data_IF_710570995137
#
_entry.id   IF_710570995137
#
_cell.length_a   1.000
_cell.length_b   1.000
_cell.length_c   1.000
_cell.angle_alpha   90.00
_cell.angle_beta   90.00
_cell.angle_gamma   90.00
#
_symmetry.space_group_name_H-M   'P 1'
#
loop_
_entity.id
_entity.type
_entity.pdbx_description
1 polymer ?
#
# COMPACT_ATOMS: atom_id res chain seq x y z
N UNK A 1 2.08 -40.13 16.83
CA UNK A 1 3.25 -39.58 15.50
C UNK A 1 3.68 -39.26 16.04
N UNK A 2 4.88 -39.05 15.56
CA UNK A 2 6.22 -38.78 15.89
C UNK A 2 6.10 -36.88 15.40
N UNK A 3 6.45 -36.13 16.08
CA UNK A 3 6.43 -34.44 15.94
C UNK A 3 7.13 -34.20 14.91
N UNK A 4 8.46 -34.66 15.03
CA UNK A 4 9.76 -34.59 13.95
C UNK A 4 9.56 -35.22 12.33
N UNK A 5 8.81 -36.41 12.40
CA UNK A 5 8.22 -36.45 11.05
C UNK A 5 7.79 -35.38 9.96
N UNK A 6 7.23 -34.09 10.78
CA UNK A 6 6.42 -33.09 9.76
C UNK A 6 7.47 -32.29 9.05
N UNK A 7 8.62 -32.19 9.98
CA UNK A 7 9.67 -31.01 9.50
C UNK A 7 10.46 -32.07 8.31
N UNK A 8 11.29 -33.04 8.37
CA UNK A 8 11.65 -33.52 7.44
C UNK A 8 11.68 -33.33 6.14
N UNK A 9 10.62 -33.35 5.23
CA UNK A 9 10.57 -32.80 3.98
C UNK A 9 9.95 -31.52 3.83
N UNK A 10 10.39 -30.68 4.46
CA UNK A 10 10.36 -29.64 4.02
C UNK A 10 11.45 -28.60 2.99
N UNK A 11 11.21 -28.22 1.66
CA UNK A 11 12.02 -27.88 0.43
C UNK A 11 12.86 -27.06 1.62
N UNK A 12 14.56 -27.26 1.19
CA UNK A 12 15.51 -26.32 1.13
C UNK A 12 14.77 -24.81 1.43
N UNK A 13 15.47 -23.77 2.13
CA UNK A 13 15.26 -22.74 2.08
C UNK A 13 15.11 -21.67 1.22
N UNK A 14 14.78 -20.43 1.19
CA UNK A 14 14.05 -19.62 0.44
C UNK A 14 15.75 -19.38 -0.64
N UNK A 15 15.32 -19.69 -1.94
CA UNK A 15 16.50 -19.81 -3.20
C UNK A 15 16.51 -17.80 -3.27
N UNK A 16 17.64 -17.65 -3.92
CA UNK A 16 17.59 -16.69 -5.07
C UNK A 16 17.48 -16.79 -6.25
N UNK A 17 17.34 -17.89 -6.69
CA UNK A 17 17.82 -18.10 -8.40
C UNK A 17 16.51 -17.87 -9.22
N UNK A 18 15.62 -17.11 -9.06
CA UNK A 18 14.21 -16.49 -9.68
C UNK A 18 14.60 -14.94 -10.00
N UNK A 19 15.70 -13.98 -9.21
CA UNK A 19 16.22 -12.66 -9.38
C UNK A 19 16.77 -12.37 -10.65
N UNK A 20 17.59 -13.44 -10.82
CA UNK A 20 17.85 -13.48 -12.66
C UNK A 20 16.90 -13.64 -13.07
N UNK A 21 16.36 -13.84 -13.78
CA UNK A 21 14.92 -14.53 -14.23
C UNK A 21 14.72 -13.29 -15.21
N UNK A 22 14.51 -13.26 -16.57
CA UNK A 22 14.08 -12.02 -17.65
C UNK A 22 12.71 -11.78 -16.91
N UNK A 23 12.04 -12.24 -16.34
CA UNK A 23 10.49 -11.84 -15.79
C UNK A 23 10.06 -11.77 -14.49
N UNK A 24 11.67 -11.36 -14.08
CA UNK A 24 11.67 -10.86 -13.23
C UNK A 24 11.60 -9.57 -12.67
N UNK A 25 10.52 -9.21 -11.62
CA UNK A 25 9.91 -7.77 -11.67
C UNK A 25 8.71 -7.23 -12.89
N UNK A 26 8.95 -8.43 -13.32
CA UNK A 26 7.45 -7.85 -14.51
C UNK A 26 6.16 -8.63 -13.59
N UNK A 27 5.26 -7.73 -13.47
CA UNK A 27 3.70 -7.93 -12.56
C UNK A 27 3.19 -9.15 -13.34
N UNK A 28 2.96 -10.39 -13.01
CA UNK A 28 1.43 -11.17 -13.37
C UNK A 28 0.47 -10.39 -13.65
N UNK A 29 -0.34 -10.74 -14.68
CA UNK A 29 -1.75 -10.26 -14.69
C UNK A 29 -2.50 -10.85 -13.34
N UNK A 30 -2.76 -11.97 -12.58
CA UNK A 30 -3.22 -11.93 -11.37
C UNK A 30 -2.12 -12.02 -10.27
N UNK A 31 -2.53 -11.52 -8.92
CA UNK A 31 -1.47 -11.73 -8.13
C UNK A 31 -2.03 -13.17 -7.43
N UNK A 32 -1.13 -13.55 -6.37
CA UNK A 32 -1.41 -14.44 -5.08
C UNK A 32 -2.27 -13.77 -4.57
N UNK A 33 -3.43 -14.63 -4.16
CA UNK A 33 -4.17 -14.10 -2.96
C UNK A 33 -3.73 -13.49 -1.71
N UNK A 34 -2.75 -14.45 -1.59
CA UNK A 34 -2.36 -14.48 0.38
C UNK A 34 -1.04 -12.86 0.36
N UNK A 35 -0.57 -12.50 -1.48
CA UNK A 35 0.17 -11.39 -0.98
C UNK A 35 -0.90 -10.32 -1.40
N UNK A 36 -1.56 -10.33 -1.88
CA UNK A 36 -2.55 -9.10 -2.08
C UNK A 36 -3.37 -8.90 -0.19
N UNK A 37 -3.91 -9.91 0.34
CA UNK A 37 -4.17 -9.87 1.54
C UNK A 37 -3.08 -9.13 2.54
N UNK A 38 -1.79 -9.13 2.11
CA UNK A 38 -0.91 -9.05 3.04
C UNK A 38 -0.43 -7.94 2.49
N UNK A 39 -0.79 -7.23 1.54
CA UNK A 39 -0.34 -5.59 1.13
C UNK A 39 -1.74 -5.14 1.35
N UNK A 40 -2.70 -5.21 1.60
CA UNK A 40 -3.90 -4.83 1.32
C UNK A 40 -4.37 -3.43 1.90
N UNK A 41 -3.65 -3.46 3.22
CA UNK A 41 -3.70 -2.15 3.92
C UNK A 41 -2.87 -1.06 3.49
N UNK A 42 -1.66 -1.53 2.70
CA UNK A 42 -0.83 -0.42 2.40
C UNK A 42 -1.23 0.29 1.11
N UNK A 43 -2.37 -0.85 0.38
CA UNK A 43 -3.49 -0.01 -1.22
C UNK A 43 -4.10 0.49 -0.31
N UNK A 44 -4.90 0.43 0.23
CA UNK A 44 -6.19 1.05 0.78
C UNK A 44 -5.53 2.09 2.15
N UNK A 45 -4.30 2.45 2.42
CA UNK A 45 -4.17 3.20 2.62
C UNK A 45 -3.66 4.52 1.69
N UNK A 46 -2.84 4.00 1.02
CA UNK A 46 -2.33 5.07 -0.65
C UNK A 46 -3.62 5.30 -1.24
N UNK A 47 -4.34 4.47 -1.23
CA UNK A 47 -5.42 4.88 -2.37
C UNK A 47 -6.34 6.01 -1.32
N UNK A 48 -6.09 6.13 -0.14
CA UNK A 48 -6.93 7.32 0.61
C UNK A 48 -6.52 8.60 0.80
N UNK A 49 -4.72 8.22 0.79
CA UNK A 49 -4.16 9.19 0.69
C UNK A 49 -3.78 10.23 -0.99
N UNK A 50 -4.59 9.47 -1.67
CA UNK A 50 -4.43 10.03 -2.78
C UNK A 50 -5.43 10.84 -3.17
N UNK A 51 -6.92 9.85 -2.67
CA UNK A 51 -8.06 10.58 -3.37
C UNK A 51 -8.49 11.36 -1.73
N UNK A 52 -8.37 11.42 -0.36
CA UNK A 52 -9.15 11.92 0.30
C UNK A 52 -8.10 12.95 0.85
N UNK A 53 -6.95 12.02 1.28
CA UNK A 53 -5.65 13.19 1.89
C UNK A 53 -5.70 14.16 1.36
N UNK A 54 -5.26 14.11 -0.35
CA UNK A 54 -4.65 15.17 -1.19
C UNK A 54 -5.81 16.17 -1.28
N UNK A 55 -7.00 15.70 -1.38
CA UNK A 55 -8.51 16.84 -1.19
C UNK A 55 -8.37 17.65 -0.06
N UNK A 56 -8.32 16.52 0.89
CA UNK A 56 -8.01 17.72 2.60
C UNK A 56 -6.95 18.67 2.59
N UNK A 57 -5.51 17.94 2.50
CA UNK A 57 -4.75 18.70 2.20
C UNK A 57 -4.62 20.08 1.52
N UNK A 58 -5.19 19.96 0.21
CA UNK A 58 -5.64 20.91 -0.47
C UNK A 58 -6.53 22.12 0.12
N UNK A 59 -7.88 21.86 0.19
CA UNK A 59 -8.98 22.64 0.97
C UNK A 59 -8.55 23.16 1.94
N UNK A 60 -7.50 22.91 3.12
CA UNK A 60 -7.07 22.61 4.10
C UNK A 60 -6.12 24.08 3.76
N UNK A 61 -5.16 23.91 3.13
CA UNK A 61 -4.60 25.36 2.46
C UNK A 61 -4.95 26.06 2.18
N UNK A 62 -6.28 26.24 1.39
CA UNK A 62 -7.02 27.09 0.24
C UNK A 62 -7.73 28.15 1.95
N UNK A 63 -8.11 27.04 2.61
CA UNK A 63 -8.91 27.58 4.09
C UNK A 63 -7.77 28.74 5.07
N UNK A 64 -6.52 28.09 5.31
CA UNK A 64 -5.56 28.65 5.88
C UNK A 64 -5.54 30.41 4.94
N UNK A 65 -5.06 29.93 3.99
CA UNK A 65 -4.96 31.03 2.85
C UNK A 65 -5.89 31.86 3.23
N UNK A 66 -7.05 31.86 3.16
CA UNK A 66 -8.32 32.59 3.39
C UNK A 66 -8.42 33.05 4.38
N UNK A 67 -8.39 32.17 5.80
CA UNK A 67 -7.95 33.08 7.32
C UNK A 67 -6.92 34.13 7.16
N UNK A 68 -5.88 33.73 6.49
CA UNK A 68 -4.72 34.39 6.45
C UNK A 68 -4.90 36.02 5.85
N UNK A 69 -5.81 35.82 5.08
CA UNK A 69 -6.02 37.21 4.15
C UNK A 69 -7.35 37.89 4.79
N UNK A 70 -7.86 37.69 6.13
CA UNK A 70 -8.76 38.50 6.12
C UNK A 70 -10.36 38.15 5.63
N UNK A 71 -10.49 37.39 4.30
CA UNK A 71 -11.67 37.31 3.86
C UNK A 71 -12.93 37.00 4.52
N UNK A 72 -12.58 36.47 5.41
CA UNK A 72 -13.84 35.98 6.17
C UNK A 72 -15.00 36.72 7.17
N UNK A 73 -15.34 37.82 6.38
CA UNK A 73 -16.61 38.51 7.18
C UNK A 73 -17.36 38.88 6.02
N UNK A 74 -18.41 38.01 5.00
CA UNK A 74 -19.40 38.62 4.28
C UNK A 74 -20.40 37.29 5.03
N UNK A 75 -21.23 37.51 5.89
CA UNK A 75 -22.28 37.04 6.43
C UNK A 75 -23.63 37.86 5.27
N UNK A 76 -24.16 37.13 5.07
CA UNK A 76 -26.06 37.32 4.25
C UNK A 76 -26.69 36.78 4.89
#
# INVERSE_FOLDING_TARGET
MDPGSRWRNLPNGPTLKHLTDPSYGIPREQQKAALQELTRAHVESFNYAVHEGLGLATVHAFQCSLSCLGVGGVKI
#
